data_IF_542892052126
#
_entry.id   IF_542892052126
#
_cell.length_a   1.000
_cell.length_b   1.000
_cell.length_c   1.000
_cell.angle_alpha   90.00
_cell.angle_beta   90.00
_cell.angle_gamma   90.00
#
_symmetry.space_group_name_H-M   'P 1'
#
loop_
_entity.id
_entity.type
_entity.pdbx_description
1 polymer ?
#
# COMPACT_ATOMS: atom_id res chain seq x y z
N UNK A 1 -13.23 -7.67 3.62
CA UNK A 1 -14.41 -7.00 2.13
C UNK A 1 -14.31 -6.14 2.63
N UNK A 2 -15.15 -5.08 2.00
CA UNK A 2 -15.70 -3.84 2.93
C UNK A 2 -17.36 -4.02 2.10
N UNK A 3 -17.71 -3.96 3.78
CA UNK A 3 -19.44 -3.38 3.67
C UNK A 3 -20.22 -2.27 3.66
N UNK A 4 -21.00 -1.44 3.10
CA UNK A 4 -21.15 -0.30 3.21
C UNK A 4 -22.58 -0.07 2.64
N UNK A 5 -23.46 0.87 3.35
CA UNK A 5 -24.85 1.65 3.25
C UNK A 5 -24.67 2.66 3.64
N UNK A 6 -25.96 3.44 2.86
CA UNK A 6 -26.22 4.81 2.63
C UNK A 6 -26.84 5.07 3.30
N UNK A 7 -27.30 6.58 3.82
CA UNK A 7 -28.30 6.46 4.76
C UNK A 7 -28.98 8.38 3.97
N UNK A 8 -29.60 8.66 4.44
CA UNK A 8 -29.40 10.39 4.83
C UNK A 8 -28.90 11.57 5.65
N UNK A 9 -27.92 10.71 6.14
CA UNK A 9 -27.10 11.55 7.06
C UNK A 9 -25.48 11.01 6.44
N UNK A 10 -25.64 10.44 5.39
CA UNK A 10 -23.95 10.19 5.06
C UNK A 10 -24.00 8.49 4.91
N UNK A 11 -22.46 8.27 5.07
CA UNK A 11 -22.22 6.32 4.33
C UNK A 11 -21.74 6.37 5.59
N UNK A 12 -21.31 4.59 5.86
CA UNK A 12 -21.38 4.27 6.96
C UNK A 12 -20.37 2.27 6.09
N UNK A 13 -19.46 2.10 6.64
CA UNK A 13 -18.65 1.58 6.05
C UNK A 13 -17.91 0.67 7.09
N UNK A 14 -18.06 -0.96 7.04
CA UNK A 14 -17.56 -2.12 7.89
C UNK A 14 -16.77 -2.65 7.31
N UNK A 15 -15.57 -3.33 7.83
CA UNK A 15 -14.55 -3.92 6.85
C UNK A 15 -14.44 -5.66 7.90
N UNK A 16 -13.70 -6.76 7.26
CA UNK A 16 -13.63 -7.85 7.51
C UNK A 16 -13.17 -7.98 9.02
N UNK A 17 -12.22 -7.16 9.86
CA UNK A 17 -11.99 -7.11 10.63
C UNK A 17 -12.80 -6.15 12.03
N UNK A 18 -14.17 -6.03 11.54
CA UNK A 18 -15.22 -5.25 12.08
C UNK A 18 -14.79 -3.77 12.35
N UNK A 19 -14.03 -3.37 11.59
CA UNK A 19 -13.67 -2.07 11.97
C UNK A 19 -14.88 -0.69 11.33
N UNK A 20 -14.94 0.22 12.08
CA UNK A 20 -16.37 1.12 11.55
C UNK A 20 -15.86 2.27 10.85
N UNK A 21 -16.17 2.93 10.01
CA UNK A 21 -16.40 3.97 10.27
C UNK A 21 -17.55 4.97 9.20
N UNK A 22 -17.82 6.16 9.43
CA UNK A 22 -18.92 6.82 9.06
C UNK A 22 -18.46 8.61 8.59
N UNK A 23 -18.84 8.38 7.57
CA UNK A 23 -18.85 9.58 6.68
C UNK A 23 -19.88 10.32 6.96
N UNK A 24 -19.95 11.08 7.45
CA UNK A 24 -21.65 12.11 8.01
C UNK A 24 -21.57 13.07 7.16
N UNK A 25 -22.55 13.05 6.29
CA UNK A 25 -22.77 14.74 5.28
C UNK A 25 -24.81 14.44 5.25
N UNK A 26 -25.03 15.52 5.77
CA UNK A 26 -25.62 15.72 6.42
C UNK A 26 -27.21 16.20 5.76
N UNK A 27 -27.29 16.26 4.35
CA UNK A 27 -28.21 16.40 3.62
C UNK A 27 -27.44 15.43 2.05
N UNK A 28 -27.25 14.39 2.44
CA UNK A 28 -26.37 12.82 1.34
C UNK A 28 -27.72 12.92 0.46
N UNK A 29 -27.19 12.85 -0.50
CA UNK A 29 -28.22 12.20 -1.76
C UNK A 29 -27.99 11.40 -2.50
N UNK A 30 -27.71 10.04 -2.74
CA UNK A 30 -27.26 9.03 -3.68
C UNK A 30 -27.05 9.37 -5.53
N UNK A 31 -26.16 9.39 -5.91
CA UNK A 31 -25.88 9.73 -7.10
C UNK A 31 -25.49 8.57 -7.89
N UNK A 32 -26.48 8.35 -9.27
CA UNK A 32 -26.37 7.07 -10.28
C UNK A 32 -24.84 7.33 -11.07
N UNK A 33 -24.75 8.63 -11.05
CA UNK A 33 -23.08 9.16 -11.99
C UNK A 33 -21.92 9.08 -10.95
N UNK A 34 -21.41 8.13 -11.01
CA UNK A 34 -20.02 7.77 -10.72
C UNK A 34 -19.40 8.82 -10.97
N UNK A 35 -18.36 9.40 -9.46
CA UNK A 35 -17.37 9.84 -10.00
C UNK A 35 -15.93 8.87 -9.75
N UNK A 36 -15.44 8.95 -10.48
CA UNK A 36 -14.29 8.01 -10.12
C UNK A 36 -13.31 8.41 -9.73
N UNK A 37 -12.56 8.19 -8.54
CA UNK A 37 -11.79 8.27 -7.36
C UNK A 37 -10.39 7.87 -8.18
N UNK A 38 -9.29 8.97 -7.89
CA UNK A 38 -7.94 8.51 -8.72
C UNK A 38 -7.14 7.28 -8.37
N UNK A 39 -7.34 7.50 -6.81
CA UNK A 39 -6.77 6.59 -5.97
C UNK A 39 -7.29 5.11 -5.81
N UNK A 40 -7.09 4.27 -5.71
CA UNK A 40 -7.47 2.95 -5.53
C UNK A 40 -8.08 2.73 -3.96
N UNK A 41 -9.75 2.26 -4.54
CA UNK A 41 -10.60 1.89 -2.73
C UNK A 41 -11.16 0.55 -3.27
N UNK A 42 -11.55 -0.15 -1.87
CA UNK A 42 -12.01 -1.18 -1.69
C UNK A 42 -13.88 -1.01 -2.63
N UNK A 43 -14.27 -0.44 -2.04
CA UNK A 43 -15.48 0.25 -2.42
C UNK A 43 -15.78 1.42 -2.51
N UNK A 44 -16.41 1.78 -3.32
CA UNK A 44 -16.87 3.36 -3.46
C UNK A 44 -18.39 3.40 -4.13
N UNK A 45 -18.52 4.68 -3.36
CA UNK A 45 -20.04 5.16 -3.37
C UNK A 45 -19.81 6.99 -4.65
N UNK A 46 -20.88 7.42 -4.93
CA UNK A 46 -20.57 8.48 -5.05
C UNK A 46 -22.33 9.32 -4.64
N UNK A 47 -22.43 10.80 -4.30
CA UNK A 47 -23.55 11.44 -3.64
C UNK A 47 -23.70 12.95 -3.87
N UNK A 48 -24.52 13.15 -3.42
CA UNK A 48 -24.69 15.01 -3.41
C UNK A 48 -24.40 15.27 -2.25
N UNK A 49 -23.78 16.57 -1.62
CA UNK A 49 -23.92 16.93 -0.26
C UNK A 49 -23.23 18.39 0.07
N UNK A 50 -23.69 19.45 1.17
CA UNK A 50 -23.17 20.46 1.01
C UNK A 50 -22.01 20.62 2.15
N UNK A 51 -21.75 19.27 2.76
CA UNK A 51 -20.79 18.94 3.75
C UNK A 51 -20.38 17.99 3.95
N UNK A 52 -19.28 17.17 4.18
CA UNK A 52 -18.91 15.90 5.03
C UNK A 52 -18.06 16.29 5.72
N UNK A 53 -18.01 15.50 6.77
CA UNK A 53 -16.71 15.27 7.56
C UNK A 53 -16.47 13.36 7.98
N UNK A 54 -15.30 13.42 8.76
CA UNK A 54 -15.13 11.73 8.73
C UNK A 54 -13.51 11.77 9.45
N UNK A 55 -13.70 10.80 10.70
CA UNK A 55 -13.04 10.75 11.50
C UNK A 55 -11.64 10.82 11.25
N UNK A 56 -10.59 11.31 11.39
CA UNK A 56 -9.01 11.26 11.02
C UNK A 56 -8.08 11.95 11.94
N UNK A 57 -7.67 11.83 12.54
CA UNK A 57 -6.18 11.88 13.35
C UNK A 57 -5.05 12.78 12.13
N UNK A 58 -4.50 12.41 10.90
CA UNK A 58 -3.87 12.86 9.75
C UNK A 58 -4.87 12.57 8.72
N UNK A 59 -4.86 13.46 7.77
CA UNK A 59 -5.49 13.83 6.85
C UNK A 59 -3.99 14.39 5.38
N UNK A 60 -4.75 14.35 3.80
CA UNK A 60 -3.60 14.25 3.14
C UNK A 60 -4.63 15.17 1.99
N UNK A 61 -4.65 16.03 1.30
CA UNK A 61 -5.25 16.60 0.59
C UNK A 61 -4.41 17.19 -0.78
N UNK A 62 -5.05 16.15 -1.95
CA UNK A 62 -4.46 16.40 -3.42
C UNK A 62 -5.15 17.33 -4.59
N UNK A 63 -3.99 17.78 -5.24
CA UNK A 63 -4.94 17.99 -6.77
C UNK A 63 -4.48 17.47 -7.54
N UNK A 64 -5.52 16.31 -8.07
CA UNK A 64 -5.21 16.04 -9.37
C UNK A 64 -4.20 16.71 -10.82
N UNK A 65 -4.93 18.29 -11.02
CA UNK A 65 -4.08 18.95 -11.78
C UNK A 65 -2.30 19.05 -10.83
N UNK A 66 -1.90 19.00 -9.98
CA UNK A 66 -0.61 19.07 -9.54
C UNK A 66 0.03 17.84 -8.99
N UNK A 67 1.29 17.64 -9.12
CA UNK A 67 1.81 16.31 -8.37
C UNK A 67 1.90 16.76 -6.77
N UNK A 68 1.54 18.30 -6.37
CA UNK A 68 1.66 18.45 -4.99
C UNK A 68 0.49 17.60 -4.17
N UNK A 69 0.92 17.25 -2.90
CA UNK A 69 0.07 16.98 -2.32
C UNK A 69 -0.01 17.56 -0.58
N UNK A 70 -0.55 17.85 0.02
CA UNK A 70 -0.54 18.96 1.47
C UNK A 70 -0.60 17.82 2.88
N UNK A 71 -0.23 17.61 3.58
CA UNK A 71 -0.64 17.37 4.56
C UNK A 71 -1.26 17.96 5.62
N UNK A 72 -2.36 17.97 6.09
CA UNK A 72 -3.70 19.15 6.95
C UNK A 72 -2.84 19.17 8.10
N UNK A 73 -2.98 20.08 8.83
CA UNK A 73 -2.81 20.22 10.51
C UNK A 73 -3.75 19.97 11.02
N UNK A 74 -4.07 20.00 12.40
CA UNK A 74 -4.64 19.94 13.32
C UNK A 74 -5.30 20.96 13.83
N UNK A 75 -6.05 21.57 13.82
CA UNK A 75 -6.84 23.09 14.06
C UNK A 75 -6.36 24.06 12.71
N UNK A 76 -6.16 23.52 11.42
CA UNK A 76 -5.90 24.74 10.45
C UNK A 76 -6.74 24.41 9.87
N UNK A 77 -7.43 25.69 9.31
CA UNK A 77 -8.29 25.81 8.42
C UNK A 77 -7.45 26.61 6.52
N UNK A 78 -8.18 25.65 5.80
CA UNK A 78 -7.74 26.18 4.39
C UNK A 78 -9.14 26.32 3.17
N UNK A 79 -8.28 27.41 2.46
CA UNK A 79 -10.02 27.49 1.66
C UNK A 79 -9.14 27.00 0.39
N UNK A 80 -10.13 26.22 -0.56
CA UNK A 80 -9.90 25.66 -1.77
C UNK A 80 -10.69 26.57 -2.95
N UNK A 81 -9.85 26.49 -3.99
CA UNK A 81 -10.12 27.57 -5.02
C UNK A 81 -11.34 26.67 -5.67
N UNK A 82 -11.40 27.11 -6.94
CA UNK A 82 -12.22 25.94 -7.91
C UNK A 82 -11.00 24.98 -8.46
N UNK A 83 -11.70 23.74 -8.89
CA UNK A 83 -10.62 22.80 -9.36
C UNK A 83 -10.77 21.36 -8.80
N UNK A 84 -10.13 20.20 -9.45
CA UNK A 84 -10.52 18.88 -8.78
C UNK A 84 -9.37 18.64 -7.32
N UNK A 85 -10.35 18.10 -5.92
CA UNK A 85 -9.11 17.76 -5.53
C UNK A 85 -9.53 16.28 -4.61
N UNK A 86 -8.29 15.30 -3.69
CA UNK A 86 -9.00 14.23 -3.62
C UNK A 86 -7.99 14.62 -2.25
N UNK A 87 -8.89 13.87 -1.09
CA UNK A 87 -8.64 13.71 0.42
C UNK A 87 -8.59 12.64 1.15
N UNK A 88 -7.90 12.33 1.70
CA UNK A 88 -7.37 11.09 2.16
C UNK A 88 -7.02 11.42 3.22
N UNK A 89 -8.00 10.73 4.64
CA UNK A 89 -7.81 10.67 5.90
C UNK A 89 -8.00 9.43 6.59
N UNK A 90 -6.62 8.95 7.30
CA UNK A 90 -6.04 7.91 7.71
C UNK A 90 -7.04 6.88 8.93
N UNK A 91 -7.30 5.66 8.81
CA UNK A 91 -7.84 5.63 10.01
C UNK A 91 -7.66 3.70 9.97
N UNK A 92 -8.34 3.28 10.63
CA UNK A 92 -8.77 2.11 10.66
C UNK A 92 -8.84 1.16 9.13
N UNK A 93 -10.21 2.67 8.91
CA UNK A 93 -10.87 2.04 7.31
C UNK A 93 -10.28 3.81 6.98
N UNK A 94 -8.88 3.69 6.21
CA UNK A 94 -8.93 4.97 5.15
C UNK A 94 -10.15 5.31 4.28
N UNK A 95 -10.72 6.77 4.54
CA UNK A 95 -11.41 7.50 3.61
C UNK A 95 -10.92 8.48 3.00
N UNK A 96 -11.31 7.85 1.63
CA UNK A 96 -10.82 8.51 0.17
C UNK A 96 -11.88 9.64 -0.25
N UNK A 97 -11.91 10.63 -0.44
CA UNK A 97 -12.80 11.37 -0.99
C UNK A 97 -12.68 12.33 -1.64
N UNK A 98 -13.17 12.14 -3.36
CA UNK A 98 -12.65 13.47 -4.30
C UNK A 98 -13.92 14.01 -4.52
N UNK A 99 -14.05 15.49 -4.64
CA UNK A 99 -14.94 16.48 -4.74
C UNK A 99 -14.23 17.14 -5.65
N UNK A 100 -15.14 18.55 -6.70
CA UNK A 100 -14.65 19.41 -7.05
C UNK A 100 -14.66 20.94 -6.14
N UNK A 101 -13.95 21.56 -6.27
CA UNK A 101 -13.97 23.44 -5.57
C UNK A 101 -14.60 23.98 -6.03
N UNK A 102 -14.82 25.55 -5.20
CA UNK A 102 -14.49 25.43 -4.16
C UNK A 102 -15.16 25.06 -2.66
N UNK A 103 -13.51 24.63 -1.87
CA UNK A 103 -14.32 24.37 -0.71
C UNK A 103 -13.81 25.06 0.36
N UNK A 104 -13.99 24.77 1.58
CA UNK A 104 -13.43 24.97 2.57
C UNK A 104 -13.17 23.47 2.87
N UNK A 105 -12.02 23.12 4.09
CA UNK A 105 -11.21 21.72 4.92
C UNK A 105 -11.18 22.74 6.00
N UNK A 106 -11.15 21.71 7.12
CA UNK A 106 -11.22 22.07 8.26
C UNK A 106 -10.69 20.54 9.06
N UNK A 107 -9.11 20.73 9.58
CA UNK A 107 -9.59 19.48 10.82
C UNK A 107 -8.89 19.98 11.81
N UNK A 108 -10.29 19.64 12.62
CA UNK A 108 -10.21 19.60 14.28
C UNK A 108 -9.99 18.07 14.87
N UNK A 109 -11.33 17.81 15.37
CA UNK A 109 -11.45 16.76 15.89
C UNK A 109 -11.83 15.69 14.81
N UNK A 110 -12.26 16.00 13.85
CA UNK A 110 -12.68 15.73 12.56
C UNK A 110 -12.46 16.21 11.42
N UNK A 111 -11.92 15.47 10.53
CA UNK A 111 -11.83 16.36 9.46
C UNK A 111 -13.51 16.98 8.77
N UNK A 112 -13.67 18.04 8.20
CA UNK A 112 -14.71 18.69 7.30
C UNK A 112 -14.24 19.44 6.14
N UNK A 113 -15.53 19.45 5.48
CA UNK A 113 -15.54 20.01 4.36
C UNK A 113 -16.69 20.67 4.49
N UNK A 114 -16.69 21.94 3.59
CA UNK A 114 -17.97 22.56 3.42
C UNK A 114 -17.93 22.85 2.14
N UNK A 115 -19.03 22.93 1.00
CA UNK A 115 -19.17 24.10 -0.23
C UNK A 115 -20.10 24.70 -0.22
N UNK A 116 -20.27 25.89 -0.81
CA UNK A 116 -20.74 27.03 -1.24
C UNK A 116 -22.23 26.58 -1.86
N UNK A 117 -22.23 25.56 -2.61
CA UNK A 117 -23.77 24.77 -2.43
C UNK A 117 -23.49 23.28 -2.90
N UNK A 118 -24.69 22.27 -2.99
CA UNK A 118 -24.09 20.69 -2.94
C UNK A 118 -23.61 20.47 -4.05
N UNK A 119 -22.82 19.91 -3.75
CA UNK A 119 -21.36 19.26 -4.39
C UNK A 119 -21.74 17.86 -4.97
N UNK A 120 -20.87 17.51 -5.89
CA UNK A 120 -20.91 16.00 -6.23
C UNK A 120 -19.86 15.37 -5.52
N UNK A 121 -19.54 14.33 -4.76
CA UNK A 121 -18.87 13.82 -4.06
C UNK A 121 -18.43 12.23 -4.46
N UNK A 122 -17.48 11.84 -4.23
CA UNK A 122 -17.30 10.54 -4.34
C UNK A 122 -16.19 10.06 -3.32
N UNK A 123 -16.59 8.94 -2.67
CA UNK A 123 -16.72 8.62 -1.11
C UNK A 123 -16.04 7.17 -1.12
N UNK A 124 -14.83 6.48 -0.80
CA UNK A 124 -13.93 5.36 -1.17
C UNK A 124 -13.61 5.16 -0.12
N UNK A 125 -13.71 3.80 0.21
CA UNK A 125 -12.88 3.12 1.93
C UNK A 125 -11.85 1.89 1.34
N UNK A 126 -10.67 2.47 1.89
CA UNK A 126 -9.95 1.64 1.80
C UNK A 126 -9.39 0.83 3.30
N UNK A 127 -9.34 -0.99 3.08
CA UNK A 127 -9.49 -1.44 4.48
C UNK A 127 -8.16 -1.64 4.50
N UNK A 128 -7.21 -1.89 6.08
CA UNK A 128 -5.96 -1.88 6.03
C UNK A 128 -6.01 -3.43 7.14
N UNK A 129 -7.49 -3.98 7.02
CA UNK A 129 -7.30 -5.51 7.84
C UNK A 129 -6.05 -6.24 6.99
N UNK A 130 -5.51 -7.22 7.59
CA UNK A 130 -4.74 -7.83 7.22
C UNK A 130 -5.08 -9.48 7.68
N UNK A 131 -6.13 -9.92 6.83
CA UNK A 131 -6.29 -11.44 7.02
C UNK A 131 -6.49 -11.84 5.58
N UNK A 132 -5.71 -13.37 5.64
CA UNK A 132 -6.01 -13.59 4.21
C UNK A 132 -7.57 -13.79 3.49
N UNK A 133 -7.39 -13.47 2.39
CA UNK A 133 -8.68 -13.37 1.78
C UNK A 133 -9.74 -14.77 1.21
N UNK A 134 -9.06 -15.85 1.44
CA UNK A 134 -8.91 -16.80 1.06
C UNK A 134 -7.89 -17.92 1.61
N UNK A 135 -8.14 -19.18 1.10
CA UNK A 135 -7.40 -20.38 1.23
C UNK A 135 -6.86 -20.98 -0.36
N UNK A 136 -6.19 -21.27 -0.21
CA UNK A 136 -5.58 -22.40 -1.40
C UNK A 136 -4.90 -23.43 -1.42
N UNK A 137 -5.64 -24.64 -2.08
CA UNK A 137 -4.99 -25.70 -1.68
C UNK A 137 -3.39 -26.16 -2.50
N UNK A 138 -2.81 -26.67 -2.37
CA UNK A 138 -1.88 -27.24 -3.01
C UNK A 138 -1.04 -28.23 -2.55
N UNK A 139 -0.82 -29.45 -3.55
CA UNK A 139 0.43 -30.39 -3.16
C UNK A 139 1.53 -29.86 -2.73
N UNK A 140 1.99 -30.98 -1.91
CA UNK A 140 3.68 -30.79 -1.35
C UNK A 140 4.61 -31.47 -2.35
N UNK A 141 4.48 -30.55 -3.58
CA UNK A 141 5.31 -31.01 -4.44
C UNK A 141 5.71 -29.61 -4.96
N UNK A 142 7.21 -29.63 -5.69
CA UNK A 142 8.00 -28.05 -5.76
C UNK A 142 6.85 -27.59 -6.80
N UNK A 143 5.86 -28.16 -7.54
CA UNK A 143 5.02 -27.59 -8.46
C UNK A 143 3.77 -26.75 -7.12
N UNK A 144 3.34 -27.68 -6.74
CA UNK A 144 2.02 -26.86 -6.00
C UNK A 144 3.17 -25.65 -4.86
N UNK A 145 4.24 -25.66 -4.33
CA UNK A 145 4.91 -24.34 -4.03
C UNK A 145 5.20 -23.48 -5.67
N UNK A 146 5.24 -23.57 -6.36
CA UNK A 146 5.27 -22.58 -7.65
C UNK A 146 3.83 -22.33 -7.70
N UNK A 147 2.30 -22.84 -7.90
CA UNK A 147 1.29 -22.51 -7.58
C UNK A 147 1.06 -21.28 -6.43
N UNK A 148 1.64 -21.81 -4.96
CA UNK A 148 1.17 -20.84 -3.88
C UNK A 148 2.31 -19.65 -4.03
N UNK A 149 3.33 -19.17 -4.58
CA UNK A 149 3.71 -18.40 -4.87
C UNK A 149 3.52 -17.63 -6.18
N UNK A 150 2.88 -18.43 -7.07
CA UNK A 150 2.47 -17.82 -8.54
C UNK A 150 1.47 -16.89 -7.53
N UNK A 151 0.06 -17.48 -6.86
CA UNK A 151 -1.13 -16.54 -6.27
C UNK A 151 -0.85 -16.05 -4.88
N UNK A 152 0.12 -16.06 -4.56
CA UNK A 152 0.58 -15.01 -3.53
C UNK A 152 0.41 -13.45 -3.94
N UNK A 153 0.73 -13.39 -5.39
CA UNK A 153 0.57 -12.05 -6.04
C UNK A 153 -0.75 -11.38 -6.14
N UNK A 154 -1.53 -12.17 -5.50
CA UNK A 154 -3.46 -11.50 -5.40
C UNK A 154 -3.21 -11.05 -4.05
N UNK A 155 -2.21 -10.46 -3.36
CA UNK A 155 -1.98 -9.72 -2.18
C UNK A 155 -2.21 -8.15 -2.70
N UNK A 156 -1.28 -8.29 -3.90
CA UNK A 156 -1.41 -6.68 -4.47
C UNK A 156 -2.71 -6.11 -5.17
N UNK A 157 -3.08 -4.73 -4.40
CA UNK A 157 -4.09 -4.33 -4.81
C UNK A 157 -3.97 -3.95 -6.07
N UNK A 158 -3.02 -4.01 -6.46
CA UNK A 158 -2.59 -2.92 -8.08
C UNK A 158 -1.76 -3.54 -8.70
N UNK A 159 -1.34 -3.64 -9.87
CA UNK A 159 -0.54 -4.19 -10.87
C UNK A 159 0.59 -2.78 -11.07
N UNK A 160 0.33 -1.48 -11.02
CA UNK A 160 1.29 -0.20 -11.03
C UNK A 160 2.33 -0.41 -10.04
N UNK A 161 3.71 0.47 -10.51
CA UNK A 161 4.22 1.29 -9.52
C UNK A 161 3.31 1.17 -7.94
N UNK A 162 2.93 1.47 -7.96
CA UNK A 162 2.07 1.80 -6.45
C UNK A 162 2.06 0.79 -5.57
N UNK A 163 2.23 -0.38 -6.18
CA UNK A 163 2.37 -1.93 -5.25
C UNK A 163 3.30 -1.92 -4.57
N UNK A 164 4.57 -1.17 -4.40
CA UNK A 164 5.30 -0.52 -3.51
C UNK A 164 5.33 -0.22 -2.43
N UNK A 165 4.00 0.82 -2.37
CA UNK A 165 3.65 1.26 -1.13
C UNK A 165 3.30 0.14 0.15
N UNK A 166 3.33 0.57 1.14
CA UNK A 166 2.62 -1.01 2.02
C UNK A 166 1.32 -0.66 2.08
N UNK A 167 0.08 0.12 1.76
CA UNK A 167 -1.11 0.23 1.54
C UNK A 167 -1.73 -0.33 0.35
N UNK A 168 -1.15 -0.78 -0.20
CA UNK A 168 -1.67 -1.60 -1.56
C UNK A 168 -1.14 -3.13 -1.19
N UNK A 169 -0.47 -3.07 -0.42
CA UNK A 169 0.17 -4.67 -0.16
C UNK A 169 -1.02 -5.30 1.07
N UNK A 170 -1.92 -6.23 0.57
CA UNK A 170 -2.59 -7.03 2.01
C UNK A 170 -2.27 -8.03 2.43
N UNK A 171 -2.61 -9.24 2.97
CA UNK A 171 -2.24 -10.61 3.70
C UNK A 171 -2.70 -11.13 1.96
N UNK A 172 -1.26 -12.09 1.97
CA UNK A 172 -1.56 -12.88 1.09
C UNK A 172 -2.60 -13.83 1.16
N UNK A 173 -3.03 -14.92 0.31
CA UNK A 173 -3.98 -16.05 0.65
C UNK A 173 -3.44 -16.93 1.74
N UNK A 174 -4.27 -17.56 2.39
CA UNK A 174 -3.83 -18.69 3.04
C UNK A 174 -3.14 -19.96 2.15
N UNK A 175 -2.20 -20.89 2.59
CA UNK A 175 -1.78 -21.98 2.14
C UNK A 175 -2.36 -23.02 3.11
N UNK A 176 -3.12 -24.40 2.39
CA UNK A 176 -3.34 -25.88 3.38
C UNK A 176 -2.64 -26.74 1.88
N UNK A 177 -2.41 -27.70 2.66
CA UNK A 177 -1.77 -28.89 1.80
C UNK A 177 -2.80 -29.96 1.41
N UNK A 178 -3.12 -30.31 0.13
CA UNK A 178 -4.03 -31.21 -0.04
C UNK A 178 -3.37 -32.00 -1.35
N UNK A 179 -4.14 -32.92 -2.02
CA UNK A 179 -3.67 -33.66 -3.12
C UNK A 179 -3.98 -33.13 -4.38
N UNK A 180 -4.74 -32.55 -4.10
CA UNK A 180 -4.46 -31.47 -5.69
C UNK A 180 -4.80 -29.77 -5.57
N UNK A 181 -4.42 -29.18 -6.80
CA UNK A 181 -4.21 -27.73 -6.67
C UNK A 181 -5.73 -27.15 -6.34
N UNK A 182 -6.16 -26.96 -5.80
CA UNK A 182 -7.77 -25.65 -5.87
C UNK A 182 -7.29 -24.11 -5.31
N UNK A 183 -7.51 -23.51 -6.58
CA UNK A 183 -7.57 -22.26 -5.99
C UNK A 183 -8.89 -21.10 -6.55
N UNK A 184 -9.48 -20.34 -5.27
CA UNK A 184 -10.72 -20.32 -5.33
C UNK A 184 -10.52 -18.98 -6.55
N UNK A 185 -11.91 -18.72 -7.07
CA UNK A 185 -12.06 -17.79 -8.32
C UNK A 185 -11.80 -16.79 -7.80
N UNK A 186 -11.72 -15.75 -6.51
CA UNK A 186 -11.37 -14.80 -6.32
C UNK A 186 -9.64 -14.28 -6.09
N UNK A 187 -9.20 -15.36 -5.73
CA UNK A 187 -7.69 -14.87 -5.89
C UNK A 187 -7.19 -15.69 -7.31
N UNK A 188 -8.06 -16.10 -8.27
CA UNK A 188 -7.51 -16.37 -9.48
C UNK A 188 -7.68 -15.41 -10.48
N UNK A 189 -8.83 -14.39 -9.79
CA UNK A 189 -8.97 -13.29 -10.83
C UNK A 189 -8.32 -12.17 -10.23
N UNK A 190 -7.49 -12.12 -8.96
CA UNK A 190 -6.80 -11.07 -8.52
C UNK A 190 -5.44 -11.50 -8.84
N UNK A 191 -5.03 -12.62 -9.53
CA UNK A 191 -3.37 -13.16 -9.91
C UNK A 191 -3.35 -12.28 -10.86
N UNK A 192 -2.13 -11.23 -11.30
CA UNK A 192 -1.90 -11.19 -12.34
C UNK A 192 -1.47 -11.96 -13.23
N UNK A 193 -1.95 -11.98 -14.51
CA UNK A 193 -1.46 -12.54 -15.76
C UNK A 193 0.05 -12.42 -16.16
N UNK A 194 0.77 -13.12 -15.38
CA UNK A 194 2.06 -12.64 -16.21
C UNK A 194 2.41 -13.92 -17.10
N UNK A 195 2.38 -12.82 -18.59
CA UNK A 195 3.41 -13.99 -19.51
C UNK A 195 4.63 -14.25 -19.58
N UNK A 196 5.14 -15.12 -18.58
CA UNK A 196 6.35 -15.62 -17.93
C UNK A 196 6.46 -16.49 -19.67
N UNK A 197 7.35 -15.59 -20.36
CA UNK A 197 7.56 -16.50 -21.63
C UNK A 197 8.79 -17.07 -21.15
N UNK A 198 8.90 -18.30 -20.15
CA UNK A 198 9.58 -19.25 -19.82
C UNK A 198 10.29 -19.93 -21.57
N UNK A 199 10.98 -19.52 -21.92
CA UNK A 199 11.77 -19.98 -23.00
C UNK A 199 12.38 -21.40 -22.01
N UNK A 200 12.03 -21.88 -21.98
CA UNK A 200 12.60 -24.01 -21.71
C UNK A 200 13.22 -23.81 -22.59
N UNK A 201 14.40 -23.75 -22.26
CA UNK A 201 15.91 -23.63 -22.56
C UNK A 201 16.11 -25.49 -22.05
N UNK A 202 15.91 -26.23 -23.41
CA UNK A 202 15.89 -27.75 -23.02
C UNK A 202 17.20 -27.76 -22.54
N UNK A 203 17.48 -28.41 -21.20
CA UNK A 203 18.63 -29.12 -20.94
C UNK A 203 18.94 -30.04 -21.32
N UNK A 204 19.65 -30.06 -22.74
CA UNK A 204 19.72 -31.32 -23.32
C UNK A 204 20.89 -31.41 -21.91
N UNK A 205 21.24 -33.20 -21.54
CA UNK A 205 22.40 -33.40 -20.88
C UNK A 205 23.48 -33.26 -22.03
N UNK A 206 23.74 -31.99 -22.05
CA UNK A 206 25.26 -31.98 -23.17
C UNK A 206 26.45 -32.18 -21.52
N UNK A 207 27.25 -33.21 -21.97
CA UNK A 207 28.15 -33.34 -20.87
C UNK A 207 28.94 -32.29 -20.84
N UNK A 208 29.19 -31.43 -19.96
CA UNK A 208 30.63 -30.11 -20.02
C UNK A 208 31.94 -30.67 -19.86
N UNK A 209 32.26 -30.74 -21.09
CA UNK A 209 34.12 -31.05 -21.49
C UNK A 209 34.57 -30.03 -20.79
N UNK A 210 35.03 -30.21 -19.74
CA UNK A 210 36.19 -29.10 -19.08
C UNK A 210 37.09 -28.69 -19.97
N UNK A 211 37.12 -27.58 -20.23
CA UNK A 211 38.44 -26.90 -20.63
C UNK A 211 39.10 -26.98 -19.83
N UNK A 212 40.27 -26.84 -19.70
CA UNK A 212 41.79 -26.87 -19.01
C UNK A 212 41.88 -25.22 -18.54
N UNK A 213 41.87 -24.16 -17.87
CA UNK A 213 42.11 -23.24 -17.87
C UNK A 213 43.71 -23.18 -18.67
N UNK A 214 44.07 -22.17 -19.83
CA UNK A 214 44.96 -21.65 -20.21
C UNK A 214 45.56 -20.82 -19.20
N UNK A 215 46.65 -21.31 -18.52
CA UNK A 215 47.32 -20.31 -17.68
C UNK A 215 48.00 -18.92 -18.27
N UNK A 216 47.85 -17.94 -17.89
CA UNK A 216 48.45 -16.68 -18.24
C UNK A 216 49.51 -16.66 -17.28
N UNK A 217 51.05 -16.20 -18.04
CA UNK A 217 52.12 -16.44 -17.36
C UNK A 217 52.40 -14.84 -16.67
N UNK A 218 52.88 -14.79 -15.58
CA UNK A 218 52.76 -13.88 -14.72
C UNK A 218 51.67 -13.29 -13.78
N UNK A 219 51.69 -13.87 -12.71
CA UNK A 219 51.27 -13.52 -11.30
C UNK A 219 52.33 -14.18 -10.06
N UNK A 220 53.32 -13.95 -9.33
CA UNK A 220 54.04 -14.69 -8.77
C UNK A 220 52.70 -14.57 -7.70
N UNK A 221 53.09 -15.70 -6.52
CA UNK A 221 52.20 -15.60 -4.92
C UNK A 221 53.28 -15.77 -4.24
N UNK A 222 53.60 -14.47 -3.68
CA UNK A 222 54.79 -14.51 -2.74
C UNK A 222 54.36 -13.22 -1.46
N UNK A 223 53.65 -12.66 -1.14
CA UNK A 223 53.90 -11.46 0.36
C UNK A 223 52.76 -11.85 1.35
N UNK A 224 52.51 -13.19 2.37
CA UNK A 224 51.86 -12.98 3.65
C UNK A 224 53.04 -11.92 4.80
N UNK A 225 52.25 -11.67 5.53
CA UNK A 225 53.10 -10.62 6.39
C UNK A 225 53.09 -9.30 5.90
N UNK A 226 52.43 -8.09 6.79
CA UNK A 226 52.97 -7.58 8.28
C UNK A 226 51.79 -6.82 8.15
N UNK A 227 51.18 -6.46 9.83
CA UNK A 227 50.33 -5.18 9.99
C UNK A 227 51.17 -4.37 10.40
N UNK A 228 50.34 -3.19 9.72
CA UNK A 228 51.49 -1.87 10.40
C UNK A 228 50.17 -0.71 10.29
N UNK A 229 49.62 -0.69 11.96
CA UNK A 229 48.96 0.86 11.66
C UNK A 229 49.37 2.35 10.92
N UNK A 230 49.01 3.11 10.49
CA UNK A 230 49.54 4.16 11.03
C UNK A 230 48.78 4.69 11.66
N UNK A 231 49.71 5.79 12.55
CA UNK A 231 49.33 6.59 13.21
C UNK A 231 49.15 8.30 12.88
N UNK A 232 48.84 9.11 13.49
CA UNK A 232 47.70 10.27 12.96
C UNK A 232 48.53 11.49 12.51
N UNK A 233 47.81 12.23 11.49
CA UNK A 233 48.41 13.40 11.29
C UNK A 233 47.51 14.42 11.93
N UNK A 234 47.83 15.87 12.58
CA UNK A 234 47.42 16.28 13.33
C UNK A 234 46.73 17.72 12.34
N UNK A 235 45.87 18.79 12.68
CA UNK A 235 45.36 19.56 12.19
C UNK A 235 44.66 20.37 11.24
N UNK A 236 43.30 20.31 11.63
CA UNK A 236 42.59 21.75 11.16
C UNK A 236 41.17 21.57 11.49
N UNK A 237 40.86 22.69 12.30
CA UNK A 237 39.34 23.12 12.74
C UNK A 237 38.70 23.19 11.71
N UNK A 238 36.94 22.70 12.96
CA UNK A 238 35.72 23.35 12.80
C UNK A 238 34.71 22.90 11.35
N UNK A 239 33.90 22.17 11.89
CA UNK A 239 32.46 22.59 11.88
C UNK A 239 31.29 21.52 12.47
N UNK A 240 30.57 21.78 13.30
CA UNK A 240 29.62 21.04 14.21
C UNK A 240 27.98 21.28 13.80
N UNK A 241 27.91 20.07 12.60
CA UNK A 241 26.52 19.96 12.62
C UNK A 241 26.15 18.81 12.99
N UNK A 242 25.52 18.42 13.90
CA UNK A 242 24.69 16.93 14.08
C UNK A 242 23.52 16.32 12.68
N UNK A 243 23.63 15.68 12.35
CA UNK A 243 22.96 15.00 11.37
C UNK A 243 22.25 13.65 12.35
N UNK A 244 20.92 14.12 12.74
CA UNK A 244 19.74 13.54 12.98
C UNK A 244 19.63 12.17 12.26
N UNK A 245 20.45 10.70 12.66
CA UNK A 245 20.12 9.78 12.28
C UNK A 245 18.98 9.15 13.03
N UNK A 246 17.94 9.13 12.61
CA UNK A 246 16.59 8.58 13.14
C UNK A 246 16.67 6.90 13.40
N UNK A 247 16.95 6.29 14.16
CA UNK A 247 17.09 4.71 14.72
C UNK A 247 16.06 4.29 15.01
N UNK A 248 15.81 3.15 13.84
CA UNK A 248 14.85 2.86 13.63
C UNK A 248 14.51 1.26 14.97
N UNK A 249 14.02 1.75 15.94
CA UNK A 249 13.75 0.32 16.44
C UNK A 249 13.02 -0.83 16.31
N UNK A 250 13.14 -1.77 16.28
CA UNK A 250 12.43 -2.66 16.28
C UNK A 250 11.89 -3.07 17.49
N UNK A 251 10.43 -2.86 17.63
CA UNK A 251 9.22 -3.32 18.36
C UNK A 251 9.37 -5.10 18.76
N UNK A 252 10.13 -5.47 20.02
CA UNK A 252 9.59 -6.59 20.07
C UNK A 252 8.45 -7.32 19.77
N UNK A 253 7.99 -8.51 19.33
CA UNK A 253 6.91 -8.97 19.99
C UNK A 253 7.06 -9.86 20.94
N UNK A 254 5.95 -9.77 21.90
CA UNK A 254 5.41 -10.10 22.94
C UNK A 254 4.96 -11.47 22.74
N UNK A 255 5.28 -12.57 22.94
CA UNK A 255 5.43 -14.12 23.20
C UNK A 255 3.48 -13.97 24.66
N UNK A 256 2.96 -14.11 24.22
CA UNK A 256 1.82 -14.77 25.41
C UNK A 256 1.88 -16.10 25.46
N UNK A 257 2.57 -16.45 26.67
CA UNK A 257 2.03 -17.61 27.33
C UNK A 257 0.80 -18.52 27.27
N UNK A 258 0.63 -19.09 26.78
CA UNK A 258 -0.65 -20.19 26.89
C UNK A 258 -1.11 -20.90 28.24
N UNK A 259 -1.73 -21.04 29.08
CA UNK A 259 -2.50 -21.48 30.26
C UNK A 259 -3.47 -22.05 29.55
#
# INVERSE_FOLDING_TARGET
MIQWDETSTGVFATDAAENEVRVRAPDWQSAADARVLPQLTDAETTGVTSAFSVPADDATLASPETTASTTLAAGERQQLAAGDYVLEADGAIDVVVGFSGPAQVVLDDRLRVSFDAPERVAVGFRSDARAPPATITIPKTLDGVATAVTHAAAAHRTTTPDRSDPGFRRHPPAFAFGETVDVPPSVAAATPRHRHRTRRAALAAGAVRRRAPRLLPGCDSDSRRRRDAPAPCPGTLASTTPSTRSTWKPRRCSRASLA
#
